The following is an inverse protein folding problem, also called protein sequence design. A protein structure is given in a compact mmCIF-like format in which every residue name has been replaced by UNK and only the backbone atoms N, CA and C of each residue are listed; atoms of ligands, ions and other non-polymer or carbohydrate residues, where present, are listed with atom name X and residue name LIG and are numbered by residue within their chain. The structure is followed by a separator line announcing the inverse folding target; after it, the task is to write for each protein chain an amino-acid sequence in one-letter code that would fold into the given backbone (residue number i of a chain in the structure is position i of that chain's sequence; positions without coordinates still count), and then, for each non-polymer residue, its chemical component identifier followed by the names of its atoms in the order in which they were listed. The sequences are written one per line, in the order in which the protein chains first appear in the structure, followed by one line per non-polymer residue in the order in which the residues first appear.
data_IF_542975667903
#
_entry.id   IF_542975667903
#
_cell.length_a   1.000
_cell.length_b   1.000
_cell.length_c   1.000
_cell.angle_alpha   90.00
_cell.angle_beta   90.00
_cell.angle_gamma   90.00
#
_symmetry.space_group_name_H-M   'P 1'
#
loop_
_entity.id
_entity.type
_entity.pdbx_description
1 polymer ?
#
# COMPACT_ATOMS: atom_id res chain seq x y z
N UNK A 1 -19.88 -21.57 -13.70
CA UNK A 1 -18.73 -21.04 -14.59
C UNK A 1 -18.51 -19.62 -13.75
N UNK A 2 -17.24 -19.66 -13.33
CA UNK A 2 -17.09 -18.36 -12.74
C UNK A 2 -15.87 -17.77 -13.85
N UNK A 3 -16.41 -16.47 -13.91
CA UNK A 3 -15.55 -15.82 -14.95
C UNK A 3 -13.93 -15.79 -14.57
N UNK A 4 -12.91 -16.08 -15.52
CA UNK A 4 -11.58 -16.18 -14.97
C UNK A 4 -11.20 -14.67 -15.24
N UNK A 5 -11.30 -14.39 -13.81
CA UNK A 5 -10.90 -12.54 -13.79
C UNK A 5 -9.79 -12.21 -14.27
N UNK A 6 -9.54 -11.71 -14.82
CA UNK A 6 -8.16 -11.24 -15.50
C UNK A 6 -7.21 -10.39 -14.39
N UNK A 7 -6.21 -10.82 -14.25
CA UNK A 7 -4.91 -10.14 -13.50
C UNK A 7 -4.85 -8.48 -13.53
N UNK A 8 -4.67 -8.39 -14.66
CA UNK A 8 -4.26 -6.48 -15.28
C UNK A 8 -5.83 -5.81 -14.91
N UNK A 9 -7.05 -6.54 -15.48
CA UNK A 9 -8.40 -6.15 -14.94
C UNK A 9 -8.71 -6.08 -13.40
N UNK A 10 -8.46 -6.74 -12.66
CA UNK A 10 -8.74 -6.64 -11.38
C UNK A 10 -7.41 -5.95 -10.73
N UNK A 11 -6.50 -5.52 -11.56
CA UNK A 11 -4.78 -4.61 -10.51
C UNK A 11 -5.44 -3.04 -10.93
N UNK A 12 -6.03 -3.06 -12.25
CA UNK A 12 -6.48 -1.43 -12.69
C UNK A 12 -7.70 -1.15 -11.56
N UNK A 13 -8.54 -2.68 -11.33
CA UNK A 13 -10.26 -2.11 -10.19
C UNK A 13 -9.56 -1.58 -8.91
N UNK A 14 -8.55 -2.57 -8.46
CA UNK A 14 -7.98 -2.45 -6.96
C UNK A 14 -7.05 -1.30 -7.16
N UNK A 15 -6.34 -0.74 -7.83
CA UNK A 15 -5.83 0.49 -7.47
C UNK A 15 -6.58 1.63 -8.14
N UNK A 16 -7.46 1.81 -8.63
CA UNK A 16 -9.00 2.61 -9.04
C UNK A 16 -9.35 3.02 -7.45
N UNK A 17 -9.83 1.76 -6.96
CA UNK A 17 -10.62 1.92 -5.28
C UNK A 17 -10.01 2.02 -3.98
N UNK A 18 -8.19 2.46 -4.60
CA UNK A 18 -7.32 2.48 -3.42
C UNK A 18 -7.64 1.40 -2.75
N UNK A 19 -7.79 0.21 -2.72
CA UNK A 19 -7.41 -0.78 -2.23
C UNK A 19 -6.15 -1.53 -2.13
N UNK A 20 -5.36 -1.80 -1.00
CA UNK A 20 -4.42 -2.25 -0.82
C UNK A 20 -4.33 -4.33 -1.67
N UNK A 21 -3.10 -4.46 -2.66
CA UNK A 21 -3.68 -5.81 -2.45
C UNK A 21 -1.71 -6.04 -3.06
N UNK A 22 -1.26 -7.13 -3.19
CA UNK A 22 0.45 -7.70 -3.51
C UNK A 22 -0.18 -8.56 -5.03
N UNK A 23 0.88 -7.97 -5.94
CA UNK A 23 1.23 -8.85 -7.46
C UNK A 23 2.23 -9.60 -6.83
N UNK A 24 1.95 -11.09 -7.00
CA UNK A 24 3.15 -12.43 -7.20
C UNK A 24 3.30 -12.16 -8.34
N UNK A 25 4.56 -12.08 -8.59
CA UNK A 25 4.86 -12.77 -10.31
C UNK A 25 5.65 -14.07 -10.09
N UNK A 26 6.04 -14.72 -10.63
CA UNK A 26 6.74 -16.16 -10.34
C UNK A 26 7.49 -15.62 -11.89
N UNK A 27 8.99 -15.42 -11.48
CA UNK A 27 9.94 -14.36 -12.31
C UNK A 27 11.41 -15.84 -12.90
N UNK A 28 11.45 -16.79 -12.04
CA UNK A 28 12.02 -17.79 -12.79
C UNK A 28 11.34 -18.72 -12.31
N UNK A 29 11.74 -20.50 -12.96
CA UNK A 29 11.82 -21.60 -12.57
C UNK A 29 12.93 -22.77 -12.97
N UNK A 30 12.94 -23.37 -11.88
CA UNK A 30 14.24 -24.47 -12.54
C UNK A 30 13.75 -26.30 -12.36
N UNK A 31 14.12 -26.79 -13.51
CA UNK A 31 13.12 -28.06 -13.56
C UNK A 31 11.66 -27.74 -13.21
N UNK A 32 11.33 -29.55 -12.33
CA UNK A 32 9.56 -29.65 -12.56
C UNK A 32 9.28 -28.89 -11.84
N UNK A 33 8.31 -27.64 -12.36
CA UNK A 33 7.28 -26.66 -11.46
C UNK A 33 6.15 -26.27 -11.98
N UNK A 34 4.99 -26.70 -11.17
CA UNK A 34 3.32 -26.40 -11.49
C UNK A 34 3.06 -25.00 -12.55
N UNK A 35 3.86 -24.34 -11.67
CA UNK A 35 3.90 -22.88 -12.68
C UNK A 35 5.21 -22.17 -13.55
N UNK A 36 5.02 -21.62 -13.96
CA UNK A 36 5.88 -21.25 -15.06
C UNK A 36 6.11 -20.13 -15.12
N UNK A 37 7.29 -19.69 -15.59
CA UNK A 37 8.04 -17.81 -15.54
C UNK A 37 6.67 -17.02 -16.50
N UNK A 38 6.65 -15.94 -15.71
CA UNK A 38 5.31 -15.24 -16.17
C UNK A 38 3.85 -15.38 -15.17
N UNK A 39 3.87 -16.51 -14.80
CA UNK A 39 3.04 -16.64 -13.74
C UNK A 39 2.39 -15.81 -12.50
N UNK A 40 1.16 -15.15 -12.36
CA UNK A 40 1.16 -14.04 -11.45
C UNK A 40 -0.02 -13.81 -10.71
N UNK A 41 -0.19 -13.83 -9.72
CA UNK A 41 -1.62 -14.16 -8.77
C UNK A 41 -1.98 -12.72 -7.88
N UNK A 42 -3.17 -11.83 -7.88
CA UNK A 42 -3.42 -11.35 -6.93
C UNK A 42 -3.62 -11.83 -5.57
N UNK A 43 -2.96 -11.11 -4.18
CA UNK A 43 -3.02 -11.79 -2.57
C UNK A 43 -3.48 -10.64 -2.43
N UNK A 44 -4.72 -10.75 -1.55
CA UNK A 44 -5.62 -9.51 -0.57
C UNK A 44 -4.67 -9.54 0.87
N UNK A 45 -4.88 -8.50 1.32
CA UNK A 45 -4.99 -8.80 2.99
C UNK A 45 -4.68 -9.74 3.67
N UNK A 46 -6.26 -10.52 3.48
CA UNK A 46 -6.77 -11.70 4.14
C UNK A 46 -5.87 -12.82 3.99
N UNK A 47 -4.66 -12.53 2.86
CA UNK A 47 -4.18 -13.78 2.01
C UNK A 47 -4.94 -14.66 0.89
N UNK A 48 -5.96 -14.16 0.89
CA UNK A 48 -6.77 -14.85 -0.61
C UNK A 48 -5.90 -14.50 -1.08
N UNK A 49 -5.90 -15.60 -2.68
CA UNK A 49 -5.70 -15.31 -4.11
C UNK A 49 -7.21 -14.81 -4.46
N UNK A 50 -7.14 -13.96 -5.08
CA UNK A 50 -8.46 -13.25 -5.85
C UNK A 50 -8.52 -13.50 -6.97
N UNK A 51 -6.99 -13.44 -7.70
CA UNK A 51 -6.93 -14.24 -9.40
C UNK A 51 -5.93 -14.27 -9.68
N UNK A 52 -5.59 -15.05 -10.51
CA UNK A 52 -4.36 -15.90 -10.92
C UNK A 52 -3.83 -16.78 -10.18
N UNK A 53 -2.52 -17.29 -10.75
CA UNK A 53 -2.25 -18.61 -9.85
C UNK A 53 -0.43 -18.54 -9.60
N UNK A 54 0.24 -18.93 -8.78
CA UNK A 54 1.94 -18.68 -8.61
C UNK A 54 2.04 -20.22 -8.22
N UNK A 55 1.51 -21.19 -8.71
CA UNK A 55 1.79 -22.74 -8.44
C UNK A 55 0.55 -23.36 -7.06
N UNK A 56 1.26 -24.49 -7.05
CA UNK A 56 0.61 -25.77 -5.97
C UNK A 56 0.60 -25.30 -4.56
N UNK A 57 0.75 -26.03 -3.38
CA UNK A 57 0.18 -25.53 -2.35
C UNK A 57 2.46 -25.17 -1.72
N UNK A 58 3.30 -25.86 -2.78
CA UNK A 58 4.22 -26.11 -1.68
C UNK A 58 4.91 -24.34 -1.93
N UNK A 59 4.48 -23.58 -2.43
CA UNK A 59 5.00 -22.05 -3.02
C UNK A 59 3.96 -20.96 -2.16
N UNK A 60 2.53 -21.29 -1.93
CA UNK A 60 1.82 -20.80 -1.33
C UNK A 60 2.24 -20.18 -0.14
N UNK A 61 2.58 -21.19 1.10
CA UNK A 61 3.01 -20.46 1.96
C UNK A 61 4.33 -19.46 2.32
N UNK A 62 5.30 -19.53 1.50
CA UNK A 62 6.50 -18.95 1.46
C UNK A 62 5.69 -17.52 0.97
N UNK A 63 5.40 -17.84 0.32
CA UNK A 63 4.85 -16.54 -0.89
C UNK A 63 3.48 -15.88 -0.01
N UNK A 64 2.33 -16.41 0.18
CA UNK A 64 1.93 -15.57 0.90
C UNK A 64 2.20 -14.87 2.50
N UNK A 65 3.30 -15.60 3.44
CA UNK A 65 4.41 -15.42 4.24
C UNK A 65 4.41 -13.72 3.94
N UNK A 66 5.47 -13.81 2.74
CA UNK A 66 5.95 -12.55 2.28
C UNK A 66 5.00 -11.20 1.84
N UNK A 67 3.67 -11.97 1.23
CA UNK A 67 3.25 -10.69 0.46
C UNK A 67 2.36 -10.18 2.05
N UNK A 68 2.32 -10.67 2.97
CA UNK A 68 1.60 -10.24 4.09
C UNK A 68 2.72 -9.06 4.82
N UNK A 69 3.94 -9.69 4.92
CA UNK A 69 5.51 -8.99 5.64
C UNK A 69 5.46 -7.51 4.43
N UNK A 70 5.02 -8.08 3.17
CA UNK A 70 5.18 -6.67 1.99
C UNK A 70 3.98 -6.03 2.15
N UNK A 71 2.97 -6.01 2.58
CA UNK A 71 1.53 -4.80 2.81
C UNK A 71 1.62 -4.44 4.03
N UNK A 72 2.55 -4.75 5.05
CA UNK A 72 3.01 -4.43 6.35
C UNK A 72 4.07 -3.48 6.21
N UNK A 73 4.84 -3.63 5.55
CA UNK A 73 6.01 -2.72 5.32
C UNK A 73 6.30 -1.71 4.09
N UNK A 74 5.29 -2.05 3.41
CA UNK A 74 5.28 -1.94 1.78
C UNK A 74 6.70 -1.70 0.85
N UNK A 75 7.55 -3.01 1.47
CA UNK A 75 8.96 -3.62 0.75
C UNK A 75 8.13 -4.59 0.08
N UNK A 76 9.08 -4.32 -1.29
CA UNK A 76 8.96 -5.38 -2.04
C UNK A 76 9.80 -6.51 -1.77
N UNK A 77 9.63 -7.68 -2.03
CA UNK A 77 10.21 -9.06 -1.36
C UNK A 77 10.73 -9.84 -2.99
N UNK A 78 11.60 -10.80 -3.14
CA UNK A 78 12.01 -11.89 -3.77
C UNK A 78 12.01 -12.87 -3.23
N UNK A 79 11.37 -14.22 -3.12
CA UNK A 79 11.26 -15.02 -2.90
C UNK A 79 11.87 -15.91 -3.39
N UNK A 80 12.86 -16.61 -3.18
CA UNK A 80 12.86 -18.43 -3.52
C UNK A 80 13.05 -19.72 -2.95
N UNK A 81 11.95 -20.24 -3.70
CA UNK A 81 11.46 -21.36 -3.09
C UNK A 81 12.48 -22.62 -3.46
N UNK A 82 12.60 -23.09 -2.82
CA UNK A 82 14.04 -24.25 -3.53
C UNK A 82 14.43 -26.00 -2.65
N UNK A 83 14.31 -26.94 -3.04
CA UNK A 83 14.50 -27.97 -1.86
C UNK A 83 15.77 -28.15 -1.16
N UNK A 84 15.86 -28.67 -0.17
CA UNK A 84 16.80 -28.98 0.95
C UNK A 84 18.06 -28.69 0.37
N UNK A 85 18.39 -29.65 -0.14
CA UNK A 85 19.91 -29.76 -0.92
C UNK A 85 20.17 -29.00 -1.77
N UNK A 86 19.42 -28.24 -2.49
CA UNK A 86 20.51 -26.56 -3.23
C UNK A 86 20.27 -25.62 -2.16
N UNK A 87 19.57 -25.50 -1.22
CA UNK A 87 20.05 -24.38 0.38
C UNK A 87 21.28 -24.81 0.88
N UNK A 88 21.08 -26.05 1.08
CA UNK A 88 22.73 -26.07 1.67
C UNK A 88 24.23 -26.22 0.96
N UNK A 89 23.93 -26.35 -0.95
CA UNK A 89 24.82 -26.19 -1.17
C UNK A 89 25.11 -24.95 -1.19
N UNK A 90 24.25 -23.91 -1.40
CA UNK A 90 24.20 -22.65 -0.97
C UNK A 90 24.54 -22.03 -0.20
N UNK A 91 24.84 -23.02 1.04
CA UNK A 91 25.14 -22.38 2.82
C UNK A 91 23.69 -21.57 3.30
N UNK A 92 22.98 -21.42 2.87
CA UNK A 92 21.72 -20.49 3.30
C UNK A 92 20.53 -21.33 4.27
N UNK A 93 19.89 -20.35 5.11
CA UNK A 93 18.88 -21.88 6.12
C UNK A 93 17.50 -21.25 5.74
N UNK A 94 16.39 -22.12 5.60
CA UNK A 94 15.19 -21.75 5.66
C UNK A 94 15.14 -20.17 6.38
N UNK A 95 13.91 -19.50 5.74
CA UNK A 95 14.09 -17.63 6.39
C UNK A 95 14.91 -17.19 6.85
N UNK A 96 16.00 -17.78 5.78
CA UNK A 96 17.37 -16.35 5.63
C UNK A 96 17.01 -15.42 4.72
N UNK A 97 17.45 -14.10 5.01
CA UNK A 97 17.28 -13.43 3.33
C UNK A 97 19.20 -13.14 3.32
N UNK A 98 19.50 -13.33 2.21
CA UNK A 98 20.53 -12.89 1.90
C UNK A 98 20.56 -12.34 0.50
N UNK A 99 21.69 -11.06 0.44
CA UNK A 99 21.02 -10.06 -1.15
C UNK A 99 20.03 -9.89 -1.55
N UNK A 100 19.13 -9.84 -0.47
CA UNK A 100 17.69 -9.14 -1.20
C UNK A 100 16.79 -10.83 -1.47
N UNK A 101 17.28 -11.70 -1.47
CA UNK A 101 16.20 -13.12 -1.39
C UNK A 101 16.02 -13.88 -0.27
N UNK A 102 14.65 -13.75 0.14
CA UNK A 102 14.78 -14.48 0.75
C UNK A 102 14.15 -16.25 0.34
N UNK A 103 15.01 -16.76 1.35
CA UNK A 103 14.84 -18.10 0.95
C UNK A 103 14.01 -19.36 2.04
N UNK A 104 13.17 -20.05 0.87
CA UNK A 104 12.39 -20.86 1.48
C UNK A 104 12.40 -22.07 0.99
N UNK A 105 12.00 -23.05 1.91
CA UNK A 105 12.10 -24.67 1.62
C UNK A 105 11.12 -25.15 1.05
N UNK A 106 11.12 -25.66 -0.23
CA UNK A 106 10.36 -25.96 -0.93
C UNK A 106 9.89 -27.74 -0.92
N UNK A 107 8.78 -28.21 -0.08
CA UNK A 107 8.36 -29.22 0.39
C UNK A 107 7.48 -30.35 -1.02
N UNK A 108 7.72 -29.42 -2.30
CA UNK A 108 7.42 -30.56 -3.15
C UNK A 108 7.89 -31.55 -3.30
N UNK A 109 7.19 -32.83 -4.04
CA UNK A 109 8.10 -33.94 -4.32
C UNK A 109 8.35 -33.53 -5.79
N UNK A 110 7.82 -32.44 -6.34
CA UNK A 110 9.06 -32.25 -7.93
C UNK A 110 10.49 -31.71 -8.01
N UNK A 111 10.53 -31.39 -6.55
CA UNK A 111 11.77 -30.70 -6.36
C UNK A 111 12.36 -29.71 -7.36
N UNK A 112 12.02 -28.88 -7.93
CA UNK A 112 11.86 -27.84 -8.66
C UNK A 112 12.46 -26.54 -7.49
N UNK A 113 13.05 -25.59 -8.30
CA UNK A 113 13.45 -24.32 -7.59
C UNK A 113 12.53 -23.43 -8.34
N UNK A 114 11.68 -22.13 -7.60
CA UNK A 114 11.04 -21.25 -8.24
C UNK A 114 11.31 -20.33 -7.62
N UNK A 115 11.22 -18.59 -8.06
CA UNK A 115 11.64 -17.56 -7.68
C UNK A 115 10.35 -16.78 -7.97
N UNK A 116 10.14 -16.04 -7.03
CA UNK A 116 8.28 -14.90 -7.01
C UNK A 116 8.86 -13.82 -6.26
N UNK A 117 8.29 -12.95 -7.51
CA UNK A 117 8.78 -11.16 -6.84
C UNK A 117 7.63 -10.80 -6.41
N UNK A 118 7.53 -10.45 -5.04
CA UNK A 118 6.30 -10.12 -4.48
C UNK A 118 6.38 -8.69 -4.34
N UNK A 119 5.05 -7.88 -4.77
CA UNK A 119 5.45 -6.95 -5.32
C UNK A 119 3.63 -5.99 -3.84
N UNK A 120 3.80 -5.45 -3.23
CA UNK A 120 2.77 -4.32 -2.37
C UNK A 120 2.32 -3.88 -3.61
N UNK A 121 1.27 -3.25 -4.19
CA UNK A 121 0.94 -2.37 -4.12
C UNK A 121 -0.44 -1.36 -3.24
N UNK A 122 -0.18 -0.82 -2.50
CA UNK A 122 -0.43 0.45 -1.78
C UNK A 122 -1.68 1.76 -2.49
N UNK A 123 -2.26 1.75 -1.24
CA UNK A 123 -3.03 3.57 -1.76
C UNK A 123 -1.74 4.21 -1.81
N UNK A 124 -2.21 5.43 -2.59
CA UNK A 124 -1.68 6.69 -2.52
C UNK A 124 -1.12 7.08 -0.40
N UNK A 125 -0.79 7.64 -0.09
CA UNK A 125 -0.46 8.15 1.09
C UNK A 125 -1.55 9.63 1.23
N UNK A 126 -2.53 9.33 2.02
CA UNK A 126 -3.65 10.94 1.77
C UNK A 126 -2.77 11.95 2.71
N UNK A 127 -3.10 13.12 1.90
CA UNK A 127 -2.61 14.20 2.85
C UNK A 127 -3.70 14.78 3.30
N UNK A 128 -4.68 15.24 4.94
CA UNK A 128 -5.78 15.76 5.17
C UNK A 128 -5.50 17.03 4.98
N UNK A 129 -5.89 17.94 4.15
CA UNK A 129 -5.75 19.51 4.94
C UNK A 129 -7.06 19.90 5.44
N UNK A 130 -6.82 20.40 6.64
CA UNK A 130 -8.05 21.22 7.53
C UNK A 130 -7.77 22.59 7.66
N UNK A 131 -8.66 23.37 6.83
CA UNK A 131 -8.67 24.66 6.53
C UNK A 131 -8.58 25.41 5.08
N UNK A 132 -8.47 26.77 5.08
CA UNK A 132 -8.70 27.29 3.36
C UNK A 132 -7.67 28.40 3.83
N UNK A 133 -6.60 28.52 4.10
CA UNK A 133 -5.60 29.78 4.73
C UNK A 133 -4.68 29.37 2.73
N UNK A 134 -3.93 30.88 2.64
CA UNK A 134 -2.94 30.12 1.57
C UNK A 134 -2.68 29.10 1.87
N UNK A 135 -1.37 29.20 2.84
CA UNK A 135 -0.77 28.06 3.27
C UNK A 135 -1.69 26.14 3.23
N UNK A 136 -2.88 26.48 3.41
CA UNK A 136 -3.74 25.47 3.13
C UNK A 136 -3.77 24.96 1.54
N UNK A 137 -4.24 26.07 0.27
CA UNK A 137 -3.89 26.25 -0.79
C UNK A 137 -3.34 25.70 -1.52
N UNK A 138 -1.63 26.51 -0.84
CA UNK A 138 -0.50 25.92 -1.39
C UNK A 138 -0.15 24.30 -0.95
N UNK A 139 -0.52 23.59 -0.22
CA UNK A 139 -0.12 22.35 0.41
C UNK A 139 -1.11 21.68 -0.59
N UNK A 140 -2.44 21.87 -0.67
CA UNK A 140 -3.30 21.39 -2.07
C UNK A 140 -2.58 21.19 -3.47
N UNK A 141 -2.47 22.24 -3.85
CA UNK A 141 -1.80 22.33 -5.70
C UNK A 141 0.01 21.80 -5.44
N UNK A 142 0.64 21.65 -4.46
CA UNK A 142 1.90 20.97 -4.44
C UNK A 142 1.47 19.31 -3.99
N UNK A 143 0.69 18.74 -3.55
CA UNK A 143 0.53 17.36 -2.70
C UNK A 143 0.08 16.26 -3.59
N UNK A 144 -0.77 16.91 -4.43
CA UNK A 144 -1.00 15.87 -5.53
C UNK A 144 0.23 15.63 -7.07
N UNK A 145 0.48 16.43 -7.37
CA UNK A 145 1.99 16.12 -8.04
C UNK A 145 2.89 15.23 -7.44
N UNK A 146 2.91 15.32 -6.03
CA UNK A 146 4.11 14.45 -5.36
C UNK A 146 3.58 12.89 -4.77
N UNK A 147 2.11 12.80 -5.35
CA UNK A 147 1.55 11.68 -5.24
C UNK A 147 0.89 11.28 -4.18
N UNK A 148 0.49 12.15 -3.50
CA UNK A 148 -0.66 12.03 -2.59
C UNK A 148 -2.46 12.14 -2.93
N UNK A 149 -2.51 11.15 -2.59
CA UNK A 149 -4.67 11.38 -2.60
C UNK A 149 -4.26 13.03 -1.53
N UNK A 150 -5.59 13.74 -2.20
CA UNK A 150 -5.75 15.02 -1.09
C UNK A 150 -7.31 15.25 -0.63
N UNK A 151 -7.13 15.22 0.60
CA UNK A 151 -8.47 16.07 1.22
C UNK A 151 -8.58 17.28 1.66
N UNK A 152 -8.86 18.27 0.72
CA UNK A 152 -9.11 19.34 1.55
C UNK A 152 -10.50 19.80 2.46
N UNK A 153 -10.38 19.53 4.00
CA UNK A 153 -11.50 19.49 4.68
C UNK A 153 -11.55 21.77 4.88
N UNK A 154 -12.67 22.23 5.04
CA UNK A 154 -12.72 23.51 5.30
C UNK A 154 -14.38 23.81 5.07
N UNK A 155 -15.02 24.92 5.39
CA UNK A 155 -16.44 25.60 4.97
C UNK A 155 -15.40 25.89 3.51
N UNK A 156 -16.32 25.94 2.97
CA UNK A 156 -16.34 26.15 1.31
C UNK A 156 -16.68 27.42 1.10
N UNK A 157 -17.54 28.11 1.77
CA UNK A 157 -17.83 29.30 1.98
C UNK A 157 -16.77 30.13 1.95
N UNK A 158 -15.23 29.97 2.86
CA UNK A 158 -14.45 30.76 2.65
C UNK A 158 -13.14 30.56 1.62
N UNK A 159 -13.48 29.97 0.37
CA UNK A 159 -12.92 30.50 -0.72
C UNK A 159 -13.37 30.99 -1.81
N UNK A 160 -12.96 31.73 -2.29
CA UNK A 160 -13.06 32.36 -3.76
C UNK A 160 -13.68 31.77 -4.74
N UNK A 161 -11.88 30.77 -4.76
CA UNK A 161 -11.84 29.88 -5.81
C UNK A 161 -11.15 28.19 -4.97
N UNK A 162 -11.94 27.58 -5.05
CA UNK A 162 -10.98 26.50 -4.77
C UNK A 162 -10.27 25.59 -5.66
N UNK A 163 -9.22 25.57 -4.34
CA UNK A 163 -8.36 24.50 -4.94
C UNK A 163 -8.18 23.33 -5.33
N UNK A 164 -7.82 22.34 -6.63
CA UNK A 164 -8.23 20.90 -7.30
C UNK A 164 -7.71 20.38 -6.36
N UNK A 165 -8.09 19.31 -5.65
CA UNK A 165 -8.38 18.51 -4.44
C UNK A 165 -8.96 17.23 -4.64
N UNK A 166 -8.29 15.57 -4.48
CA UNK A 166 -8.98 14.91 -4.98
C UNK A 166 -10.29 14.79 -4.00
N UNK A 167 -10.61 14.94 -3.03
CA UNK A 167 -11.67 14.92 -2.23
C UNK A 167 -11.88 16.58 -1.39
N UNK A 168 -13.27 16.97 -1.35
CA UNK A 168 -13.49 18.03 -1.10
C UNK A 168 -14.79 17.79 0.07
N UNK A 169 -14.24 18.42 1.38
CA UNK A 169 -15.07 18.37 2.75
C UNK A 169 -15.65 19.73 2.57
N UNK A 170 -16.73 19.82 2.87
CA UNK A 170 -17.91 21.12 3.41
C UNK A 170 -17.88 20.96 4.88
N UNK A 171 -16.50 21.82 5.93
CA UNK A 171 -16.53 21.50 6.93
C UNK A 171 -15.15 20.66 7.35
N UNK A 172 -14.74 20.41 8.65
CA UNK A 172 -13.88 19.20 9.22
C UNK A 172 -13.73 17.98 9.20
N UNK A 173 -14.94 17.30 9.25
CA UNK A 173 -15.53 15.75 9.33
C UNK A 173 -14.84 14.86 8.07
N UNK A 174 -13.75 14.48 8.33
CA UNK A 174 -13.24 13.61 7.07
C UNK A 174 -13.77 12.09 6.71
N UNK A 175 -13.97 11.67 6.13
CA UNK A 175 -14.15 10.02 5.82
C UNK A 175 -12.48 9.52 6.20
N UNK A 176 -12.56 8.83 7.02
CA UNK A 176 -11.14 7.97 7.32
C UNK A 176 -11.43 6.43 7.54
N UNK A 177 -12.60 5.89 6.42
CA UNK A 177 -13.04 4.37 6.33
C UNK A 177 -11.60 3.84 5.14
N UNK A 178 -10.92 4.90 4.72
CA UNK A 178 -9.91 3.88 3.93
C UNK A 178 -8.07 3.78 4.46
N UNK A 179 -7.56 2.66 4.30
CA UNK A 179 -6.91 1.64 4.65
C UNK A 179 -5.14 2.74 4.47
N UNK A 180 -5.10 3.98 3.90
CA UNK A 180 -3.97 4.71 3.50
C UNK A 180 -3.63 4.81 4.64
N UNK A 181 -2.02 5.14 4.54
CA UNK A 181 -1.15 5.87 5.36
C UNK A 181 -1.59 7.73 5.19
N UNK A 182 -1.78 8.31 6.09
CA UNK A 182 -2.29 9.12 6.96
C UNK A 182 -1.27 10.69 7.19
N UNK A 183 -1.91 11.72 6.69
CA UNK A 183 -0.94 13.03 7.16
C UNK A 183 -1.81 13.70 7.17
N UNK A 184 -1.88 14.69 8.56
CA UNK A 184 -2.71 15.58 8.86
C UNK A 184 -2.22 17.34 9.16
N UNK A 185 -2.37 17.88 8.25
CA UNK A 185 -2.50 19.41 8.06
C UNK A 185 -3.19 20.83 8.59
N UNK A 186 -3.57 20.82 9.76
CA UNK A 186 -4.50 21.78 10.29
C UNK A 186 -3.36 23.59 9.73
N UNK A 187 -4.67 24.14 8.75
CA UNK A 187 -4.04 25.79 8.16
C UNK A 187 -5.10 26.39 8.15
N UNK A 188 -5.98 26.86 9.00
CA UNK A 188 -6.91 27.29 9.21
C UNK A 188 -6.88 28.87 9.32
N UNK A 189 -5.96 29.21 9.68
CA UNK A 189 -5.44 30.87 9.98
C UNK A 189 -6.30 31.45 11.15
N UNK A 190 -6.94 30.60 12.46
CA UNK A 190 -7.58 31.42 13.25
C UNK A 190 -9.15 31.08 12.74
N UNK A 191 -9.56 30.63 11.34
CA UNK A 191 -10.84 30.25 11.57
C UNK A 191 -11.44 29.31 11.68
N UNK A 192 -11.90 28.65 12.96
CA UNK A 192 -12.67 27.35 13.05
C UNK A 192 -11.64 26.79 13.74
N UNK A 193 -10.08 26.95 14.01
CA UNK A 193 -9.16 26.22 14.99
C UNK A 193 -9.46 25.03 15.81
N UNK A 194 -10.83 25.17 16.53
CA UNK A 194 -11.01 24.54 17.61
C UNK A 194 -11.50 22.75 17.27
N UNK A 195 -12.43 23.31 16.25
CA UNK A 195 -13.15 22.23 15.47
C UNK A 195 -12.22 21.57 14.70
N UNK A 196 -11.27 21.70 13.75
CA UNK A 196 -10.02 21.50 12.80
C UNK A 196 -9.29 20.65 13.64
N UNK A 197 -8.92 20.90 15.29
CA UNK A 197 -8.06 20.70 15.93
C UNK A 197 -8.30 19.19 16.45
N UNK A 198 -9.46 19.63 16.92
CA UNK A 198 -10.49 18.25 17.18
C UNK A 198 -10.78 17.31 16.21
N UNK A 199 -10.99 17.36 15.53
CA UNK A 199 -11.19 16.60 14.08
C UNK A 199 -9.64 16.20 13.66
N UNK A 200 -8.38 16.66 13.79
CA UNK A 200 -7.16 16.41 13.27
C UNK A 200 -6.84 15.18 14.64
N UNK A 201 -6.84 15.38 15.47
CA UNK A 201 -6.73 14.33 16.94
C UNK A 201 -7.33 12.90 17.00
N UNK A 202 -8.92 13.50 16.28
CA UNK A 202 -9.36 12.22 15.86
C UNK A 202 -9.27 11.10 15.01
N UNK A 203 -8.82 11.39 13.56
CA UNK A 203 -7.67 11.02 12.92
C UNK A 203 -6.82 10.00 13.11
N UNK A 204 -6.54 8.46 12.74
CA UNK A 204 -5.04 7.83 13.11
C UNK A 204 -4.31 8.62 11.82
N UNK A 205 -3.27 9.14 12.21
CA UNK A 205 -2.33 10.06 10.94
C UNK A 205 -0.81 9.19 11.79
N UNK A 206 -0.34 9.09 10.88
CA UNK A 206 1.74 8.70 10.99
C UNK A 206 2.21 10.55 11.58
N UNK A 207 1.32 11.82 11.27
CA UNK A 207 1.68 12.65 11.02
C UNK A 207 0.76 14.00 11.46
N UNK A 208 0.61 14.96 12.37
CA UNK A 208 -0.33 15.92 13.03
C UNK A 208 0.91 16.86 12.72
N UNK A 209 0.08 18.17 11.56
CA UNK A 209 1.11 19.37 11.96
C UNK A 209 -0.52 20.70 12.30
N UNK A 210 0.14 21.85 13.05
CA UNK A 210 -0.55 22.88 13.11
C UNK A 210 0.01 24.22 12.59
N UNK A 211 -0.39 24.73 11.66
CA UNK A 211 0.29 25.83 11.34
C UNK A 211 -0.09 27.09 12.06
N UNK A 212 0.86 27.68 12.75
CA UNK A 212 0.47 28.81 13.56
C UNK A 212 1.90 29.29 13.84
N UNK A 213 2.16 30.55 14.73
CA UNK A 213 2.57 31.10 15.16
C UNK A 213 3.25 30.47 16.61
N UNK A 214 4.45 30.93 16.71
CA UNK A 214 5.14 30.32 18.85
C UNK A 214 3.98 30.72 19.24
N UNK A 215 3.22 31.88 19.29
CA UNK A 215 2.20 32.51 20.30
C UNK A 215 1.52 31.77 19.79
N UNK A 216 0.45 31.55 19.06
CA UNK A 216 -0.36 30.52 18.98
C UNK A 216 -0.49 28.89 19.17
N UNK A 217 0.63 28.77 19.63
CA UNK A 217 0.60 27.24 20.26
C UNK A 217 1.31 27.16 21.46
N UNK A 218 1.45 28.76 22.23
CA UNK A 218 1.97 28.03 23.50
C UNK A 218 0.33 28.42 24.30
#
# INVERSE_FOLDING_TARGET
MTAHVDVLDLMSRLKAAEEPFVLATVVRTVSVTAAKAGAKAIIRPDGRIEAGWIGGGCARGATLKAAREALADGQSRLVSIQPENLLQELGVKPGEDRDGINFARNMCPSRGTMDVFVEPVLPRPVLVVLGSSPVAQALVEQARPLGYHVTLAAPLAHFDTIPEADELVDGFASDTSHQARRFVVVSTQGKGDEAALKEAVAIDAEYHGFVGSRRKMA
#
